data_IF_301059598055
#
_entry.id   IF_301059598055
#
_cell.length_a   1.000
_cell.length_b   1.000
_cell.length_c   1.000
_cell.angle_alpha   90.00
_cell.angle_beta   90.00
_cell.angle_gamma   90.00
#
_symmetry.space_group_name_H-M   'P 1'
#
loop_
_entity.id
_entity.type
_entity.pdbx_description
1 polymer ?
#
# COMPACT_ATOMS: atom_id res chain seq x y z
N UNK A 1 20.68 -16.83 2.42
CA UNK A 1 19.43 -16.68 2.79
C UNK A 1 18.91 -16.10 1.50
N UNK A 2 17.32 -16.35 1.68
CA UNK A 2 16.88 -15.94 0.36
C UNK A 2 15.24 -15.29 0.73
N UNK A 3 15.91 -13.90 0.25
CA UNK A 3 14.86 -12.64 0.51
C UNK A 3 13.28 -12.87 -0.32
N UNK A 4 12.31 -13.04 0.58
CA UNK A 4 10.89 -13.04 0.73
C UNK A 4 10.28 -11.83 0.59
N UNK A 5 9.60 -11.59 -0.75
CA UNK A 5 8.22 -10.79 -0.54
C UNK A 5 6.97 -11.15 -0.45
N UNK A 6 6.22 -10.08 0.40
CA UNK A 6 5.31 -9.89 0.93
C UNK A 6 4.28 -9.23 0.11
N UNK A 7 3.46 -9.70 -0.23
CA UNK A 7 2.12 -8.52 -1.15
C UNK A 7 0.96 -8.50 0.05
N UNK A 8 0.87 -7.06 -0.15
CA UNK A 8 -0.70 -7.01 0.63
C UNK A 8 -1.49 -6.09 -0.31
N UNK A 9 -2.70 -6.61 -0.11
CA UNK A 9 -3.77 -5.90 -0.67
C UNK A 9 -4.90 -5.60 0.07
N UNK A 10 -4.86 -3.90 0.17
CA UNK A 10 -6.03 -3.38 1.02
C UNK A 10 -7.22 -2.56 0.34
N UNK A 11 -8.02 -2.67 0.91
CA UNK A 11 -9.32 -2.21 0.42
C UNK A 11 -9.58 -0.34 0.52
N UNK A 12 -9.58 0.50 -0.27
CA UNK A 12 -8.41 2.03 -0.42
C UNK A 12 -9.83 2.48 0.80
N UNK A 13 -9.59 2.33 2.18
CA UNK A 13 -9.95 3.33 3.34
C UNK A 13 -9.50 3.30 4.23
N UNK A 14 -8.87 4.92 4.51
CA UNK A 14 -8.04 4.81 5.82
C UNK A 14 -8.17 3.98 6.87
N UNK A 15 -9.28 3.35 7.20
CA UNK A 15 -9.58 2.69 8.42
C UNK A 15 -8.63 1.17 8.24
N UNK A 16 -8.74 0.37 6.87
CA UNK A 16 -7.69 -0.38 6.39
C UNK A 16 -6.38 -0.09 5.90
N UNK A 17 -6.33 0.96 5.71
CA UNK A 17 -4.42 1.35 4.82
C UNK A 17 -3.87 1.54 6.00
N UNK A 18 -4.36 2.32 6.67
CA UNK A 18 -3.23 2.31 7.82
C UNK A 18 -2.58 1.63 8.71
N UNK A 19 -3.28 0.32 9.40
CA UNK A 19 -2.86 -0.67 10.11
C UNK A 19 -2.30 -1.29 9.13
N UNK A 20 -2.20 -1.19 8.24
CA UNK A 20 -1.98 -2.78 7.33
C UNK A 20 -0.34 -2.17 6.64
N UNK A 21 -0.35 -0.80 6.53
CA UNK A 21 0.94 0.15 6.53
C UNK A 21 2.11 -0.16 7.54
N UNK A 22 1.25 0.45 8.93
CA UNK A 22 2.14 -0.09 9.99
C UNK A 22 2.35 -1.48 10.35
N UNK A 23 1.66 -2.47 10.22
CA UNK A 23 1.95 -3.93 10.57
C UNK A 23 3.32 -4.45 9.31
N UNK A 24 3.18 -3.93 8.33
CA UNK A 24 3.69 -4.16 6.54
C UNK A 24 5.56 -3.51 7.13
N UNK A 25 5.36 -2.27 8.10
CA UNK A 25 6.60 -1.80 8.63
C UNK A 25 7.51 -2.59 9.47
N UNK A 26 5.96 -2.91 10.58
CA UNK A 26 6.80 -3.90 11.83
C UNK A 26 7.32 -5.24 11.12
N UNK A 27 6.49 -5.59 10.46
CA UNK A 27 7.47 -7.00 9.64
C UNK A 27 8.53 -6.57 8.98
N UNK A 28 8.60 -6.03 8.12
CA UNK A 28 10.20 -5.48 7.38
C UNK A 28 11.09 -5.17 8.36
N UNK A 29 10.68 -3.99 9.25
CA UNK A 29 11.92 -3.98 10.45
C UNK A 29 12.14 -5.09 11.56
N UNK A 30 11.26 -5.74 11.62
CA UNK A 30 11.48 -7.49 12.28
C UNK A 30 12.52 -8.63 11.70
N UNK A 31 12.06 -8.68 10.23
CA UNK A 31 12.78 -9.31 10.11
C UNK A 31 13.40 -9.12 8.52
N UNK A 32 14.70 -8.71 8.28
CA UNK A 32 15.62 -7.66 6.85
C UNK A 32 15.06 -8.86 5.81
N UNK A 33 14.92 -9.92 6.12
CA UNK A 33 14.43 -11.10 4.95
C UNK A 33 13.24 -10.78 4.17
N UNK A 34 12.38 -10.26 4.84
CA UNK A 34 11.17 -9.72 4.50
C UNK A 34 11.44 -8.12 3.42
N UNK A 35 10.65 -8.03 2.39
CA UNK A 35 9.98 -6.69 1.63
C UNK A 35 8.49 -7.03 1.66
N UNK A 36 8.29 -5.98 1.63
CA UNK A 36 6.58 -5.82 1.34
C UNK A 36 5.86 -4.45 0.16
N UNK A 37 5.66 -5.10 -0.87
CA UNK A 37 4.60 -4.48 -1.59
C UNK A 37 3.42 -4.53 -1.24
N UNK A 38 2.69 -2.83 -1.17
CA UNK A 38 1.55 -2.72 -0.68
C UNK A 38 0.48 -2.48 -2.32
N UNK A 39 -0.40 -3.16 -2.37
CA UNK A 39 -1.09 -2.91 -3.65
C UNK A 39 -2.75 -1.57 -3.49
N UNK A 40 -2.54 -0.60 -3.71
CA UNK A 40 -3.35 0.41 -4.08
C UNK A 40 -4.12 0.35 -4.75
N UNK A 41 -5.56 -0.14 -4.07
CA UNK A 41 -6.52 0.49 -5.64
C UNK A 41 -7.02 1.74 -5.47
N UNK A 42 -7.19 2.39 -6.45
CA UNK A 42 -6.86 3.91 -5.95
C UNK A 42 -8.54 3.89 -7.10
N UNK A 43 -9.07 5.03 -6.09
CA UNK A 43 -10.32 5.26 -6.82
C UNK A 43 -10.57 7.25 -6.28
N UNK A 44 -10.51 7.79 -7.47
CA UNK A 44 -10.99 8.95 -7.56
C UNK A 44 -11.92 9.64 -6.69
N UNK A 45 -12.59 9.29 -6.34
CA UNK A 45 -13.52 10.01 -4.87
C UNK A 45 -13.31 9.74 -3.65
N UNK A 46 -11.95 9.19 -3.69
CA UNK A 46 -11.28 9.13 -1.99
C UNK A 46 -9.56 9.71 -1.95
N UNK A 47 -9.52 11.33 -2.10
CA UNK A 47 -8.81 11.97 -2.14
C UNK A 47 -7.63 11.73 -1.24
N UNK A 48 -7.87 11.54 0.25
CA UNK A 48 -7.09 11.81 1.32
C UNK A 48 -6.69 10.42 1.06
N UNK A 49 -7.09 8.98 0.83
CA UNK A 49 -6.21 7.77 0.60
C UNK A 49 -5.17 7.90 -0.30
N UNK A 50 -5.63 8.58 -1.39
CA UNK A 50 -4.62 8.65 -2.33
C UNK A 50 -3.16 9.80 -1.81
N UNK A 51 -3.72 11.12 -1.11
CA UNK A 51 -2.68 11.74 -0.07
C UNK A 51 -1.69 11.21 0.32
N UNK A 52 -2.07 10.64 1.48
CA UNK A 52 -1.69 9.48 2.35
C UNK A 52 -0.62 8.42 1.87
N UNK A 53 -0.72 7.92 1.01
CA UNK A 53 0.28 6.87 0.00
C UNK A 53 1.08 7.71 -0.62
N UNK A 54 1.09 8.97 -1.36
CA UNK A 54 2.39 9.88 -1.61
C UNK A 54 2.45 10.09 -0.37
N UNK A 55 2.02 10.77 0.85
CA UNK A 55 3.26 10.84 1.84
C UNK A 55 4.13 9.92 2.16
N UNK A 56 3.32 8.91 2.66
CA UNK A 56 4.06 7.58 2.75
C UNK A 56 5.37 6.69 1.64
N UNK A 57 5.00 6.89 0.76
CA UNK A 57 5.66 6.59 -0.60
C UNK A 57 6.97 7.83 -0.58
N UNK A 58 6.71 8.89 -0.12
CA UNK A 58 8.22 9.91 -0.52
C UNK A 58 8.84 9.26 1.27
N UNK A 59 8.43 9.11 2.13
CA UNK A 59 9.11 9.11 3.81
C UNK A 59 9.70 7.54 3.74
N UNK A 60 9.26 6.34 2.61
CA UNK A 60 9.29 5.20 3.35
C UNK A 60 10.97 4.74 2.91
N UNK A 61 11.62 3.90 3.41
CA UNK A 61 12.99 3.49 3.19
C UNK A 61 12.71 2.48 2.38
N UNK A 62 13.38 1.87 1.60
CA UNK A 62 13.36 0.97 0.58
C UNK A 62 13.03 -0.23 0.75
N UNK A 63 12.63 -0.56 1.99
CA UNK A 63 11.96 -1.88 2.05
C UNK A 63 10.09 -2.41 1.98
N UNK A 64 9.70 -1.01 1.43
CA UNK A 64 8.21 -1.37 1.56
C UNK A 64 7.81 -0.36 0.06
N UNK A 65 7.60 -0.57 -0.86
CA UNK A 65 6.84 -0.43 -1.91
C UNK A 65 4.99 -0.56 -2.05
N UNK A 66 5.17 1.21 -2.70
CA UNK A 66 3.38 1.23 -3.00
C UNK A 66 3.71 1.21 -4.21
N UNK A 67 2.38 -0.02 -4.87
CA UNK A 67 2.02 -0.16 -6.27
C UNK A 67 0.31 0.32 -6.27
N UNK A 68 0.21 1.18 -7.21
CA UNK A 68 -1.10 1.14 -7.75
C UNK A 68 -1.51 0.26 -8.83
N UNK A 69 -3.06 -0.50 -8.07
CA UNK A 69 -3.71 -0.69 -9.16
C UNK A 69 -4.83 -0.13 -9.80
N UNK A 70 -4.82 -0.33 -10.77
CA UNK A 70 -5.69 0.65 -12.29
C UNK A 70 -6.42 -0.03 -12.23
N UNK A 71 -8.07 0.71 -11.70
CA UNK A 71 -8.89 -0.26 -12.13
C UNK A 71 -9.80 0.54 -13.33
N UNK A 72 -9.21 0.10 -14.47
CA UNK A 72 -9.97 0.60 -15.63
C UNK A 72 -11.57 -0.46 -16.02
N UNK A 73 -12.50 0.80 -15.71
CA UNK A 73 -13.83 0.31 -16.52
C UNK A 73 -14.51 -0.63 -15.32
N UNK A 74 -14.90 0.52 -14.42
CA UNK A 74 -16.58 0.30 -14.08
C UNK A 74 -16.61 1.96 -14.07
N UNK A 75 -16.64 1.75 -15.25
CA UNK A 75 -18.00 3.62 -15.41
C UNK A 75 -18.84 3.37 -14.45
N UNK A 76 -19.36 3.79 -13.09
CA UNK A 76 -19.88 4.27 -12.62
C UNK A 76 -21.35 5.17 -13.43
N UNK A 77 -22.31 4.33 -13.93
CA UNK A 77 -23.41 5.15 -14.83
C UNK A 77 -24.20 5.60 -13.91
N UNK A 78 -24.24 6.37 -13.70
CA UNK A 78 -25.56 7.21 -12.85
C UNK A 78 -26.19 7.45 -14.07
#
# INVERSE_FOLDING_TARGET
>A
MSKSEVVFISTPAIGNLVPLVEFAQLLVNHDPRFHATILIITMPQRPTVNTYIQSHASASATSINFLHLVISAITYVN
#
